data_IF_773265871543
#
_entry.id   IF_773265871543
#
_cell.length_a   1.000
_cell.length_b   1.000
_cell.length_c   1.000
_cell.angle_alpha   90.00
_cell.angle_beta   90.00
_cell.angle_gamma   90.00
#
_symmetry.space_group_name_H-M   'P 1'
#
loop_
_entity.id
_entity.type
_entity.pdbx_description
1 polymer ?
#
# COMPACT_ATOMS: atom_id res chain seq x y z
N UNK A 1 -16.70 -22.96 15.99
CA UNK A 1 -15.66 -22.29 15.40
C UNK A 1 -15.85 -21.59 14.36
N UNK A 2 -15.06 -20.16 14.41
CA UNK A 2 -15.04 -19.06 13.35
C UNK A 2 -14.80 -19.00 12.53
N UNK A 3 -15.07 -19.15 10.88
CA UNK A 3 -14.61 -18.85 9.75
C UNK A 3 -14.60 -17.60 9.26
N UNK A 4 -13.43 -16.79 9.94
CA UNK A 4 -13.43 -15.42 9.58
C UNK A 4 -12.67 -15.57 7.96
N UNK A 5 -13.31 -15.94 7.01
CA UNK A 5 -12.47 -15.83 5.68
C UNK A 5 -12.37 -14.31 5.38
N UNK A 6 -11.55 -13.46 4.96
CA UNK A 6 -11.21 -12.15 4.49
C UNK A 6 -12.16 -12.22 3.20
N UNK A 7 -13.14 -11.76 2.38
CA UNK A 7 -13.43 -11.23 1.26
C UNK A 7 -12.95 -10.07 0.23
N UNK A 8 -11.76 -10.68 -0.68
CA UNK A 8 -11.54 -9.63 -1.48
C UNK A 8 -12.09 -9.50 -2.80
N UNK A 9 -12.22 -7.98 -2.95
CA UNK A 9 -12.50 -7.92 -4.51
C UNK A 9 -11.35 -7.53 -5.19
N UNK A 10 -11.31 -7.89 -6.66
CA UNK A 10 -10.51 -7.75 -7.80
C UNK A 10 -10.94 -6.91 -8.51
N UNK A 11 -10.34 -6.03 -9.41
CA UNK A 11 -10.66 -5.13 -10.82
C UNK A 11 -9.43 -5.78 -11.61
N UNK A 12 -10.33 -5.68 -12.72
CA UNK A 12 -9.71 -6.06 -14.11
C UNK A 12 -9.30 -4.77 -14.95
N UNK A 13 -8.03 -4.51 -14.79
CA UNK A 13 -7.28 -3.67 -15.88
C UNK A 13 -7.58 -4.09 -17.58
N UNK A 14 -8.65 -3.31 -18.07
CA UNK A 14 -9.04 -3.34 -19.61
C UNK A 14 -8.20 -2.49 -19.88
N UNK A 15 -7.23 -2.22 -21.04
CA UNK A 15 -7.20 -1.44 -22.18
C UNK A 15 -7.72 -1.51 -23.22
N UNK A 16 -9.07 -1.82 -23.05
CA UNK A 16 -9.93 -2.28 -24.11
C UNK A 16 -10.78 -0.99 -24.87
N UNK A 17 -11.10 0.02 -25.72
CA UNK A 17 -12.00 0.98 -26.07
C UNK A 17 -13.19 0.23 -26.11
N UNK A 18 -13.92 0.82 -25.56
CA UNK A 18 -15.61 -0.12 -24.86
C UNK A 18 -16.17 -0.57 -26.08
N UNK A 19 -16.28 -2.27 -25.81
CA UNK A 19 -17.58 -2.47 -27.18
C UNK A 19 -18.92 -2.74 -25.52
N UNK A 20 -19.71 -2.80 -26.37
CA UNK A 20 -21.26 -2.91 -25.78
C UNK A 20 -21.41 -3.87 -24.79
N UNK A 21 -22.00 -3.85 -24.22
CA UNK A 21 -22.55 -4.60 -23.01
C UNK A 21 -24.04 -5.52 -24.08
N UNK A 22 -23.52 -6.69 -24.78
CA UNK A 22 -24.84 -7.33 -25.48
C UNK A 22 -24.04 -8.66 -25.34
N UNK A 23 -24.87 -9.89 -24.32
CA UNK A 23 -24.73 -10.74 -24.41
C UNK A 23 -24.34 -11.25 -22.76
N UNK A 24 -25.49 -12.13 -22.31
CA UNK A 24 -25.68 -12.29 -20.20
C UNK A 24 -24.20 -13.74 -20.72
N UNK A 25 -23.44 -13.39 -19.50
CA UNK A 25 -23.09 -14.49 -19.04
C UNK A 25 -23.29 -14.74 -17.50
N UNK A 26 -24.24 -15.64 -17.26
CA UNK A 26 -25.38 -15.93 -15.51
C UNK A 26 -23.64 -16.01 -15.26
N UNK A 27 -23.83 -15.76 -13.75
CA UNK A 27 -22.72 -15.79 -12.93
C UNK A 27 -23.44 -16.86 -12.33
N UNK A 28 -22.30 -18.02 -12.43
CA UNK A 28 -22.80 -19.39 -12.01
C UNK A 28 -22.10 -19.33 -10.54
N UNK A 29 -23.46 -19.34 -9.65
CA UNK A 29 -22.81 -19.52 -7.96
C UNK A 29 -21.96 -20.62 -7.88
N UNK A 30 -20.70 -20.57 -7.90
CA UNK A 30 -19.91 -21.56 -7.28
C UNK A 30 -19.51 -20.97 -5.90
N UNK A 31 -18.59 -21.56 -4.78
CA UNK A 31 -17.88 -20.52 -4.08
C UNK A 31 -16.68 -20.30 -4.33
N UNK A 32 -16.64 -18.86 -3.86
CA UNK A 32 -15.73 -17.92 -4.56
C UNK A 32 -14.02 -18.55 -4.43
N UNK A 33 -13.62 -19.27 -5.44
CA UNK A 33 -12.60 -19.51 -5.98
C UNK A 33 -11.43 -18.58 -4.78
N UNK A 34 -11.23 -18.43 -3.99
CA UNK A 34 -10.09 -17.88 -2.40
C UNK A 34 -8.77 -17.71 -3.56
N UNK A 35 -8.73 -16.47 -3.77
CA UNK A 35 -6.79 -16.41 -4.35
C UNK A 35 -6.53 -16.14 -3.34
N UNK A 36 -5.82 -16.70 -3.35
CA UNK A 36 -4.58 -17.06 -2.32
C UNK A 36 -3.28 -16.27 -3.23
N UNK A 37 -2.73 -14.80 -2.78
CA UNK A 37 -2.19 -14.51 -3.44
C UNK A 37 -0.45 -15.10 -3.03
N UNK A 38 -0.51 -16.03 -2.48
CA UNK A 38 0.69 -17.12 -2.59
C UNK A 38 0.35 -18.16 -3.10
N UNK A 39 -0.28 -18.04 -4.10
CA UNK A 39 -0.66 -19.50 -5.26
C UNK A 39 -0.76 -18.73 -6.89
N UNK A 40 -0.65 -17.52 -7.40
CA UNK A 40 -0.08 -16.54 -8.10
C UNK A 40 0.83 -16.30 -7.19
N UNK A 41 2.21 -16.40 -7.97
CA UNK A 41 3.04 -16.38 -7.96
C UNK A 41 3.27 -14.26 -8.48
N UNK A 42 2.75 -13.39 -7.56
CA UNK A 42 2.09 -12.22 -7.79
C UNK A 42 3.36 -11.56 -7.69
N UNK A 43 4.37 -10.81 -8.68
CA UNK A 43 5.52 -9.68 -8.87
C UNK A 43 5.25 -8.48 -8.18
N UNK A 44 6.16 -8.02 -7.69
CA UNK A 44 6.12 -7.11 -7.04
C UNK A 44 6.80 -5.92 -7.37
N UNK A 45 6.29 -4.66 -7.84
CA UNK A 45 6.35 -3.05 -8.20
C UNK A 45 6.17 -2.35 -7.68
N UNK A 46 7.32 -1.16 -7.73
CA UNK A 46 6.94 0.15 -7.13
C UNK A 46 6.92 1.13 -8.35
N UNK A 47 6.02 1.87 -7.67
CA UNK A 47 5.83 2.90 -8.39
C UNK A 47 6.57 4.57 -8.13
N UNK A 48 6.70 5.23 -8.79
CA UNK A 48 7.81 6.11 -8.16
C UNK A 48 7.25 7.59 -7.41
N UNK A 49 5.75 7.15 -7.14
CA UNK A 49 5.40 8.02 -5.68
C UNK A 49 5.38 7.21 -4.48
N UNK A 50 6.10 6.39 -4.50
CA UNK A 50 6.90 5.49 -3.48
C UNK A 50 8.29 6.07 -3.25
N UNK A 51 8.65 7.00 -4.08
CA UNK A 51 10.38 7.61 -3.50
C UNK A 51 9.75 9.43 -3.00
N UNK A 52 8.34 9.70 -3.34
CA UNK A 52 8.22 11.32 -3.03
C UNK A 52 7.55 10.86 -1.84
N UNK A 53 7.68 12.06 -0.73
CA UNK A 53 6.96 11.95 0.15
C UNK A 53 6.30 13.48 -0.15
N UNK A 54 4.63 13.41 0.99
CA UNK A 54 3.59 14.11 1.06
C UNK A 54 3.55 14.78 1.83
N UNK A 55 3.19 16.10 2.37
CA UNK A 55 2.47 16.49 3.48
C UNK A 55 1.17 17.07 3.21
N UNK A 56 -0.17 16.30 3.88
CA UNK A 56 -1.51 16.95 4.33
C UNK A 56 -1.89 17.45 5.51
N UNK A 57 -1.15 18.71 5.85
CA UNK A 57 -2.11 19.00 6.92
C UNK A 57 -3.47 18.94 7.48
N UNK A 58 -4.51 18.97 6.59
CA UNK A 58 -5.35 19.14 6.77
C UNK A 58 -6.39 18.05 6.97
N UNK A 59 -5.94 16.85 6.58
CA UNK A 59 -5.83 14.88 7.34
C UNK A 59 -4.65 14.85 8.26
N UNK A 60 -3.76 15.37 8.74
CA UNK A 60 -2.85 15.20 9.93
C UNK A 60 -1.74 14.48 8.96
N UNK A 61 -1.41 14.26 8.01
CA UNK A 61 -0.78 13.19 7.47
C UNK A 61 0.74 13.47 6.91
N UNK A 62 1.62 12.92 7.00
CA UNK A 62 2.86 13.52 6.56
C UNK A 62 3.85 12.19 6.66
N UNK A 63 4.45 11.97 5.27
CA UNK A 63 5.33 10.63 5.16
C UNK A 63 7.00 10.80 4.86
N UNK A 64 7.32 12.37 5.27
CA UNK A 64 8.51 13.21 5.37
C UNK A 64 9.32 12.50 6.20
N UNK A 65 10.97 12.44 6.33
CA UNK A 65 11.89 11.46 6.98
C UNK A 65 12.60 12.77 7.37
N UNK A 66 12.98 12.49 8.77
CA UNK A 66 13.99 13.15 9.48
C UNK A 66 15.23 13.33 8.68
N UNK A 67 16.17 14.66 8.20
CA UNK A 67 17.64 14.82 7.42
C UNK A 67 18.53 13.71 7.89
N UNK A 68 18.53 13.45 9.00
CA UNK A 68 19.33 12.55 10.11
C UNK A 68 19.06 11.12 10.46
N UNK A 69 17.82 10.13 9.11
CA UNK A 69 17.52 9.59 9.28
C UNK A 69 18.40 8.13 9.43
N UNK A 70 19.50 8.15 8.86
CA UNK A 70 20.43 6.81 9.51
C UNK A 70 21.64 7.41 9.93
N UNK A 71 21.12 8.45 11.55
CA UNK A 71 22.12 9.16 12.24
C UNK A 71 21.11 7.66 13.34
N UNK A 72 20.53 7.47 13.19
CA UNK A 72 19.40 6.69 14.59
C UNK A 72 19.51 5.38 14.49
N UNK A 73 20.07 4.39 13.85
CA UNK A 73 20.12 2.71 13.56
C UNK A 73 18.90 2.07 14.06
N UNK A 74 17.81 2.48 13.74
CA UNK A 74 16.49 2.41 13.81
C UNK A 74 16.13 1.06 13.80
N UNK A 75 14.52 0.90 14.01
CA UNK A 75 14.02 -0.47 13.49
C UNK A 75 13.36 -0.30 12.22
N UNK A 76 13.03 0.95 11.92
CA UNK A 76 12.45 1.33 10.59
C UNK A 76 13.84 1.51 9.53
N UNK A 77 14.70 2.04 9.22
CA UNK A 77 15.86 1.94 8.68
C UNK A 77 15.74 0.42 8.23
N UNK A 78 16.42 -0.78 9.27
CA UNK A 78 16.42 -1.99 9.08
C UNK A 78 15.63 -2.61 8.29
N UNK A 79 14.51 -2.21 8.35
CA UNK A 79 12.81 -2.23 7.73
C UNK A 79 12.91 -2.01 6.51
N UNK A 80 13.30 -0.93 6.07
CA UNK A 80 12.88 0.00 4.72
C UNK A 80 14.16 -0.99 3.79
N UNK A 81 15.78 -1.20 4.38
CA UNK A 81 16.70 -1.72 4.05
C UNK A 81 16.55 -3.35 3.64
N UNK A 82 15.90 -3.80 4.41
CA UNK A 82 15.07 -5.41 4.33
C UNK A 82 14.67 -5.47 2.82
N UNK A 83 12.92 -4.38 3.00
CA UNK A 83 12.50 -4.16 1.93
C UNK A 83 13.20 -4.08 0.09
N UNK A 84 13.86 -3.13 0.38
CA UNK A 84 14.37 -2.85 -0.43
C UNK A 84 15.53 -3.96 -1.14
N UNK A 85 16.71 -5.12 -0.31
CA UNK A 85 16.84 -5.86 -0.93
C UNK A 85 15.68 -7.29 -1.29
N UNK A 86 15.00 -7.48 -0.25
CA UNK A 86 13.98 -8.43 -0.88
C UNK A 86 12.80 -8.10 -0.81
N UNK A 87 12.13 -7.29 -1.70
CA UNK A 87 10.46 -7.02 -1.83
C UNK A 87 9.75 -8.19 -2.02
N UNK A 88 9.88 -9.05 -2.40
CA UNK A 88 8.90 -10.29 -2.15
C UNK A 88 8.50 -10.47 -0.90
N UNK A 89 9.17 -9.88 0.32
CA UNK A 89 8.39 -9.68 1.50
C UNK A 89 6.79 -8.75 1.81
N UNK A 90 6.84 -8.32 0.72
CA UNK A 90 5.10 -7.40 0.38
C UNK A 90 4.23 -8.50 -0.20
N UNK A 91 4.41 -9.79 -0.07
CA UNK A 91 3.23 -10.77 -0.64
C UNK A 91 3.06 -11.12 0.74
N UNK A 92 3.36 -11.21 1.86
CA UNK A 92 3.07 -11.89 3.30
C UNK A 92 2.11 -10.65 3.88
N UNK A 93 1.16 -11.73 4.44
CA UNK A 93 -0.08 -10.71 5.53
C UNK A 93 -0.73 -9.34 5.05
N UNK A 94 -1.20 -9.72 3.23
CA UNK A 94 -2.00 -8.40 2.97
C UNK A 94 -2.96 -8.11 4.10
N UNK A 95 -3.57 -6.77 4.29
CA UNK A 95 -4.62 -6.80 5.03
C UNK A 95 -5.89 -5.51 3.37
N UNK A 96 -6.78 -6.29 3.55
CA UNK A 96 -7.34 -4.81 2.69
C UNK A 96 -7.57 -4.10 3.01
N UNK A 97 -8.29 -2.46 2.82
CA UNK A 97 -8.47 -1.23 3.03
C UNK A 97 -9.52 -1.13 2.85
N UNK A 98 -10.54 -1.20 3.79
CA UNK A 98 -12.12 -1.13 3.25
C UNK A 98 -12.21 0.15 3.64
N UNK A 99 -12.85 1.24 2.53
CA UNK A 99 -13.41 2.25 2.75
C UNK A 99 -14.67 2.57 2.24
N UNK A 100 -14.78 1.65 3.23
CA UNK A 100 -16.81 1.91 4.11
C UNK A 100 -17.01 2.30 5.57
N UNK A 101 -15.48 2.78 6.16
CA UNK A 101 -15.57 3.02 7.99
C UNK A 101 -15.04 4.31 8.01
N UNK A 102 -15.02 4.43 9.09
CA UNK A 102 -14.68 5.43 9.75
C UNK A 102 -13.63 6.01 9.37
N UNK A 103 -12.74 7.27 8.78
CA UNK A 103 -11.97 7.44 8.30
C UNK A 103 -11.57 7.57 6.38
N UNK A 104 -13.11 6.88 5.84
CA UNK A 104 -12.75 6.34 4.40
C UNK A 104 -12.76 8.28 3.84
N UNK A 105 -13.07 9.02 3.39
CA UNK A 105 -12.65 9.99 3.12
C UNK A 105 -11.21 10.59 3.18
N UNK A 106 -10.78 10.39 4.28
CA UNK A 106 -9.56 10.76 4.71
C UNK A 106 -8.02 9.94 3.98
N UNK A 107 -8.78 8.82 3.59
CA UNK A 107 -7.72 7.95 3.36
C UNK A 107 -7.53 8.26 1.74
N UNK A 108 -9.26 8.30 1.36
CA UNK A 108 -8.97 8.63 0.44
C UNK A 108 -8.37 10.01 -0.59
N UNK A 109 -8.21 10.78 0.54
CA UNK A 109 -7.67 12.19 -0.13
C UNK A 109 -6.09 11.93 -0.20
N UNK A 110 -5.41 11.15 1.12
CA UNK A 110 -4.14 10.88 0.84
C UNK A 110 -3.94 10.53 -0.56
N UNK A 111 -4.78 9.12 -0.96
CA UNK A 111 -4.15 8.28 -2.02
C UNK A 111 -4.84 9.25 -3.31
N UNK A 112 -5.87 10.13 -3.38
CA UNK A 112 -6.01 11.00 -4.54
C UNK A 112 -4.93 11.93 -5.00
N UNK A 113 -4.33 12.67 -3.23
CA UNK A 113 -2.81 13.43 -3.49
C UNK A 113 -1.79 12.09 -4.13
N UNK A 114 -1.58 10.86 -4.21
CA UNK A 114 -0.37 10.19 -4.66
C UNK A 114 -0.88 9.79 -5.88
N UNK A 115 -2.04 8.78 -5.92
CA UNK A 115 -2.28 8.30 -7.49
C UNK A 115 -3.54 9.36 -8.17
N UNK A 116 -3.95 10.36 -7.40
CA UNK A 116 -4.72 10.99 -8.28
C UNK A 116 -5.96 10.60 -8.66
N UNK A 117 -7.29 11.14 -8.29
CA UNK A 117 -8.58 10.81 -8.25
C UNK A 117 -8.69 9.29 -9.02
N UNK A 118 -8.49 10.03 -10.56
CA UNK A 118 -8.82 8.78 -11.30
C UNK A 118 -8.52 7.28 -11.00
N UNK A 119 -7.43 7.37 -10.87
CA UNK A 119 -6.54 6.20 -10.32
C UNK A 119 -7.39 5.63 -9.23
N UNK A 120 -7.35 6.52 -8.06
CA UNK A 120 -8.15 6.20 -6.68
C UNK A 120 -9.25 5.72 -7.23
N UNK A 121 -10.96 6.20 -7.65
CA UNK A 121 -11.76 6.09 -8.32
C UNK A 121 -11.58 4.12 -9.13
N UNK A 122 -10.59 4.24 -9.66
CA UNK A 122 -10.59 2.98 -10.69
C UNK A 122 -9.77 1.56 -9.40
N UNK A 123 -8.86 2.02 -8.48
CA UNK A 123 -8.71 0.64 -7.99
C UNK A 123 -9.11 0.74 -6.05
N UNK A 124 -9.76 1.95 -5.66
CA UNK A 124 -10.66 1.78 -4.53
C UNK A 124 -10.51 0.14 -3.99
N UNK A 125 -11.19 -0.43 -4.79
CA UNK A 125 -12.04 -1.50 -4.18
C UNK A 125 -10.74 -2.81 -3.64
N UNK A 126 -9.37 -2.51 -4.18
CA UNK A 126 -8.38 -3.48 -4.40
C UNK A 126 -7.02 -2.79 -3.76
N UNK A 127 -7.26 -2.24 -2.78
CA UNK A 127 -6.56 -1.36 -2.27
C UNK A 127 -5.88 -2.02 -1.11
N UNK A 128 -4.30 -2.60 -0.37
CA UNK A 128 -4.12 -3.27 0.49
C UNK A 128 -3.10 -2.50 1.27
N UNK A 129 -2.86 -3.14 2.65
CA UNK A 129 -1.29 -2.80 3.21
C UNK A 129 -1.26 -3.99 3.79
N UNK A 130 0.35 -3.91 4.22
CA UNK A 130 1.33 -4.82 4.40
C UNK A 130 2.10 -4.14 5.51
N UNK A 131 2.26 -4.83 6.89
CA UNK A 131 3.12 -4.52 7.28
C UNK A 131 4.53 -5.14 7.40
N UNK A 132 5.52 -3.67 7.31
CA UNK A 132 6.74 -4.45 7.38
C UNK A 132 7.83 -4.53 8.97
N UNK A 133 8.03 -5.56 9.09
CA UNK A 133 8.64 -5.75 10.43
C UNK A 133 9.74 -7.39 10.18
N UNK A 134 10.95 -6.58 10.02
CA UNK A 134 11.94 -7.78 9.78
C UNK A 134 12.50 -7.64 11.08
N UNK A 135 12.76 -7.10 12.21
CA UNK A 135 13.50 -7.07 13.28
C UNK A 135 12.07 -8.04 14.12
N UNK A 136 12.81 -9.18 14.72
CA UNK A 136 12.65 -9.93 15.77
C UNK A 136 12.37 -9.00 17.16
N UNK A 137 12.61 -7.84 17.08
CA UNK A 137 12.54 -7.26 18.62
C UNK A 137 10.39 -7.04 18.50
N UNK A 138 10.16 -6.93 19.90
CA UNK A 138 8.68 -6.71 20.09
C UNK A 138 8.39 -5.65 20.31
N UNK A 139 9.55 -4.60 20.16
CA UNK A 139 9.04 -3.34 19.84
C UNK A 139 8.64 -2.76 18.34
N UNK A 140 7.07 -2.80 18.12
CA UNK A 140 6.16 -2.47 17.54
C UNK A 140 7.00 -0.67 16.64
N UNK A 141 7.49 -0.26 17.68
CA UNK A 141 7.87 1.01 16.80
C UNK A 141 9.12 1.10 15.59
N UNK A 142 9.79 0.20 15.22
CA UNK A 142 10.10 0.14 13.58
C UNK A 142 8.89 -0.08 12.78
N UNK A 143 8.05 -0.48 12.93
CA UNK A 143 7.01 -1.46 11.71
C UNK A 143 6.43 0.26 10.78
N UNK A 144 6.76 -0.04 9.83
CA UNK A 144 6.01 1.00 8.70
C UNK A 144 5.32 0.05 7.78
N UNK A 145 3.71 0.81 6.86
CA UNK A 145 2.87 -0.05 6.04
C UNK A 145 3.73 0.59 4.96
N UNK A 146 3.43 -0.39 3.53
CA UNK A 146 3.41 -0.31 2.59
C UNK A 146 1.96 -0.62 1.56
N UNK A 147 1.58 0.13 1.02
CA UNK A 147 0.08 0.38 0.51
C UNK A 147 0.49 -0.35 -1.01
N UNK A 148 -0.74 -0.99 -1.27
CA UNK A 148 -0.40 -1.71 -3.12
C UNK A 148 -1.88 -1.94 -3.04
N UNK A 149 -1.76 -2.04 -4.66
CA UNK A 149 -2.68 -2.04 -5.55
C UNK A 149 -2.45 -3.77 -5.88
N UNK A 150 -3.79 -4.69 -5.91
CA UNK A 150 -3.64 -5.52 -6.22
C UNK A 150 -4.20 -5.06 -7.88
N UNK A 151 -3.29 -5.70 -9.33
CA UNK A 151 -3.08 -5.35 -10.74
C UNK A 151 -2.97 -7.25 -11.53
N UNK A 152 -4.04 -7.14 -12.46
CA UNK A 152 -3.97 -7.98 -13.03
C UNK A 152 -3.66 -7.71 -14.80
N UNK A 153 -2.53 -8.22 -15.27
CA UNK A 153 -2.05 -8.04 -16.83
C UNK A 153 -2.30 -8.96 -17.46
N UNK A 154 -3.18 -8.75 -18.76
CA UNK A 154 -3.55 -9.55 -19.56
C UNK A 154 -4.95 -10.96 -19.28
N UNK A 155 -6.24 -10.31 -18.36
CA UNK A 155 -6.81 -11.14 -17.54
C UNK A 155 -7.65 -11.71 -18.32
N UNK A 156 -7.83 -13.09 -17.97
CA UNK A 156 -8.39 -14.44 -18.83
C UNK A 156 -7.17 -14.99 -20.20
N UNK A 157 -6.41 -14.58 -20.45
CA UNK A 157 -4.99 -15.20 -21.09
C UNK A 157 -4.27 -15.64 -20.08
N UNK A 158 -4.78 -17.28 -20.23
CA UNK A 158 -4.07 -18.23 -18.75
C UNK A 158 -2.60 -18.10 -19.24
N UNK A 159 -2.09 -17.86 -20.94
CA UNK A 159 -0.57 -18.38 -21.18
C UNK A 159 -0.26 -17.23 -20.38
N UNK A 160 -0.50 -16.06 -21.10
CA UNK A 160 0.27 -14.66 -20.83
C UNK A 160 -0.26 -13.11 -19.09
N UNK A 161 -1.32 -14.23 -18.23
CA UNK A 161 -1.71 -13.65 -16.95
C UNK A 161 -0.32 -13.40 -16.34
N UNK A 162 -0.31 -11.93 -16.19
CA UNK A 162 0.21 -11.60 -14.67
C UNK A 162 -0.22 -10.91 -13.61
N UNK A 163 -0.07 -11.16 -12.57
CA UNK A 163 -0.34 -11.14 -11.34
C UNK A 163 0.54 -9.64 -10.64
N UNK A 164 0.64 -8.66 -10.56
CA UNK A 164 1.07 -8.06 -10.15
C UNK A 164 0.72 -7.18 -8.89
N UNK A 165 1.45 -7.41 -7.68
CA UNK A 165 1.19 -5.85 -6.16
C UNK A 165 2.33 -5.20 -6.61
N UNK A 166 1.55 -3.42 -6.53
CA UNK A 166 1.44 -2.60 -6.92
C UNK A 166 1.83 -2.06 -5.77
N UNK A 167 3.25 -1.58 -5.14
CA UNK A 167 3.78 -0.68 -4.29
C UNK A 167 3.46 0.78 -4.60
N UNK A 168 2.81 1.85 -3.83
CA UNK A 168 2.62 2.99 -4.48
C UNK A 168 2.14 4.31 -3.22
N UNK A 169 2.66 3.29 -2.26
CA UNK A 169 2.67 4.39 -0.77
C UNK A 169 3.98 3.52 0.47
N UNK A 170 4.64 4.40 0.90
CA UNK A 170 5.73 4.07 2.10
C UNK A 170 5.24 4.88 3.12
N UNK A 171 4.46 4.19 4.62
CA UNK A 171 4.18 5.14 5.32
C UNK A 171 4.83 4.75 6.71
N UNK A 172 5.63 5.25 7.04
CA UNK A 172 7.18 5.02 7.73
C UNK A 172 5.98 5.32 9.54
N UNK A 173 4.91 6.23 9.58
CA UNK A 173 4.47 6.78 10.83
C UNK A 173 3.08 6.27 11.32
N UNK A 174 2.16 4.90 9.91
CA UNK A 174 1.43 4.71 10.29
C UNK A 174 0.14 5.76 9.94
N UNK A 175 0.17 7.02 9.44
CA UNK A 175 -0.33 7.94 9.23
C UNK A 175 -1.42 7.67 8.43
N UNK A 176 -1.73 6.82 7.28
CA UNK A 176 -2.91 6.67 6.81
C UNK A 176 -4.34 5.61 7.39
N UNK A 177 -3.70 4.89 8.33
CA UNK A 177 -4.20 3.82 8.91
C UNK A 177 -4.04 3.85 10.72
N UNK A 178 -4.08 5.08 11.08
CA UNK A 178 -3.53 5.02 12.56
C UNK A 178 -4.48 4.16 13.65
N UNK A 179 -2.94 3.92 14.88
CA UNK A 179 -3.12 3.10 15.80
C UNK A 179 -3.61 3.81 17.21
N UNK A 180 -4.47 3.04 17.33
CA UNK A 180 -5.05 3.58 18.80
C UNK A 180 -3.94 3.22 19.88
N UNK A 181 -3.41 3.47 20.94
CA UNK A 181 -2.89 2.83 22.00
C UNK A 181 -3.15 2.69 23.30
N UNK A 182 -3.43 2.20 24.07
CA UNK A 182 -4.04 2.59 25.49
C UNK A 182 -4.87 3.10 25.71
N UNK A 183 -5.26 3.97 26.24
CA UNK A 183 -5.90 4.93 26.70
C UNK A 183 -6.71 6.20 25.42
N UNK A 184 -5.38 6.05 24.35
CA UNK A 184 -5.65 7.27 23.22
C UNK A 184 -6.17 6.33 22.19
N UNK A 185 -7.36 7.66 21.88
CA UNK A 185 -7.97 6.98 20.54
C UNK A 185 -7.14 7.32 19.46
N UNK A 186 -7.86 6.69 18.40
CA UNK A 186 -7.16 6.91 16.91
C UNK A 186 -6.69 7.94 16.24
N UNK A 187 -7.73 9.13 16.52
CA UNK A 187 -7.59 10.40 16.22
C UNK A 187 -6.56 11.20 17.17
N UNK A 188 -6.83 10.59 18.25
CA UNK A 188 -5.25 11.63 18.98
C UNK A 188 -4.01 11.04 18.59
N UNK A 189 -3.87 9.85 18.62
CA UNK A 189 -2.36 9.40 18.70
C UNK A 189 -2.20 9.81 17.23
N UNK A 190 -3.07 10.17 16.05
CA UNK A 190 -2.47 10.34 14.79
C UNK A 190 -2.17 11.89 14.86
N UNK A 191 -2.82 12.85 15.59
CA UNK A 191 -2.83 14.23 15.58
C UNK A 191 -1.68 14.24 16.35
N UNK A 192 -0.58 13.77 17.41
CA UNK A 192 -0.20 13.33 18.11
C UNK A 192 1.09 13.30 17.33
N UNK A 193 1.02 11.86 16.48
CA UNK A 193 2.37 11.41 15.78
C UNK A 193 2.39 12.82 14.69
N UNK A 194 1.76 13.43 13.77
CA UNK A 194 1.52 14.08 12.82
C UNK A 194 2.30 15.26 13.09
N UNK A 195 1.64 15.69 14.80
CA UNK A 195 2.60 16.89 15.45
C UNK A 195 4.25 16.80 16.07
N UNK A 196 4.73 15.88 16.32
CA UNK A 196 5.86 15.23 16.42
C UNK A 196 6.77 15.17 14.88
N UNK A 197 6.11 14.95 13.94
CA UNK A 197 6.84 14.66 12.38
C UNK A 197 7.10 15.48 11.42
N UNK A 198 5.94 16.68 11.78
CA UNK A 198 4.83 17.95 10.78
C UNK A 198 6.60 18.42 10.39
N UNK A 199 7.17 18.56 10.93
CA UNK A 199 8.57 19.59 10.49
C UNK A 199 9.51 18.61 9.44
N UNK A 200 9.69 17.47 9.38
CA UNK A 200 10.35 16.81 9.00
C UNK A 200 9.74 16.73 7.14
N UNK A 201 11.19 16.70 6.38
CA UNK A 201 10.69 17.65 5.15
C UNK A 201 11.84 16.61 3.89
N UNK A 202 12.52 15.50 4.30
CA UNK A 202 13.16 15.15 3.22
C UNK A 202 12.52 13.83 3.19
N UNK A 203 12.45 13.19 1.65
CA UNK A 203 11.72 11.92 1.05
C UNK A 203 12.43 10.84 1.22
N UNK A 204 11.80 10.04 1.36
CA UNK A 204 12.50 8.48 1.34
C UNK A 204 13.86 8.42 -0.20
N UNK A 205 13.02 8.55 -0.86
CA UNK A 205 14.00 8.45 -2.11
C UNK A 205 15.14 8.99 -2.27
N UNK A 206 14.88 10.30 -1.50
CA UNK A 206 16.09 11.02 -0.90
C UNK A 206 17.39 10.57 -0.46
N UNK A 207 16.67 10.22 1.07
CA UNK A 207 17.18 9.19 2.37
C UNK A 207 17.93 8.25 1.68
N UNK A 208 17.09 6.57 1.15
CA UNK A 208 17.54 6.14 0.65
C UNK A 208 17.73 5.43 -1.08
N UNK A 209 18.25 6.97 -1.20
CA UNK A 209 19.02 7.06 -2.41
C UNK A 209 19.81 5.68 -2.80
N UNK A 210 20.53 5.27 -2.14
CA UNK A 210 21.52 3.86 -2.70
C UNK A 210 20.77 2.46 -2.90
N UNK A 211 20.21 2.47 -1.60
CA UNK A 211 19.04 1.22 -1.43
C UNK A 211 18.22 1.27 -2.40
N UNK A 212 17.73 2.08 -3.06
CA UNK A 212 16.24 2.45 -3.97
C UNK A 212 16.49 2.46 -5.11
N UNK A 213 17.82 2.26 -5.40
CA UNK A 213 19.22 2.29 -7.28
C UNK A 213 18.74 0.71 -7.38
N UNK A 214 18.35 -0.61 -6.53
CA UNK A 214 18.98 -1.37 -6.83
C UNK A 214 16.78 -1.83 -7.40
N UNK A 215 16.24 -1.11 -6.86
CA UNK A 215 14.71 -1.14 -7.58
C UNK A 215 14.24 -0.74 -8.50
N UNK A 216 13.23 -1.08 -9.20
CA UNK A 216 13.18 -0.78 -10.66
C UNK A 216 11.46 -0.04 -10.43
N UNK A 217 11.23 1.28 -10.05
CA UNK A 217 10.52 2.50 -9.68
C UNK A 217 9.90 2.27 -11.43
N UNK A 218 8.24 2.50 -11.59
CA UNK A 218 8.09 2.78 -12.72
C UNK A 218 6.82 4.09 -12.49
N UNK A 219 6.93 4.12 -13.63
CA UNK A 219 5.76 5.62 -13.73
C UNK A 219 4.49 4.81 -13.33
N UNK A 220 3.45 6.12 -13.24
CA UNK A 220 1.83 5.70 -12.71
C UNK A 220 1.14 5.21 -13.76
N UNK A 221 1.84 5.76 -15.27
CA UNK A 221 0.90 4.96 -16.10
C UNK A 221 0.97 3.82 -16.63
N UNK A 222 1.90 2.65 -15.62
CA UNK A 222 2.05 1.24 -15.93
C UNK A 222 0.64 0.71 -15.25
N UNK A 223 0.15 1.48 -14.65
CA UNK A 223 -1.61 0.93 -13.64
C UNK A 223 -2.47 2.23 -14.32
#
# INVERSE_FOLDING_TARGET
MSTNSPRFNTKLITKVTKPSISSGLSLINGPANVLNAHNAQARVLFLQTCKKSVRLPHVSFSNYVPKRFFLHDSSLETNLCTLCKNPNILQCDLTSIAFNRENSDRIKNIMDKILGEDKVNEYLDVVYETYINCDDTLDQRGQFRVFLIYAINNPGDVENEENWLVAFLIDPFHLVCPVGYHNISKKESMRKKYNQIKGYNEDLGTVFKKEFKNIDFKELNII
#
